data_IF_552496125496
#
_entry.id   IF_552496125496
#
_cell.length_a   1.000
_cell.length_b   1.000
_cell.length_c   1.000
_cell.angle_alpha   90.00
_cell.angle_beta   90.00
_cell.angle_gamma   90.00
#
_symmetry.space_group_name_H-M   'P 1'
#
loop_
_entity.id
_entity.type
_entity.pdbx_description
1 polymer ?
#
# COMPACT_ATOMS: atom_id res chain seq x y z
N UNK A 1 5.76 -5.98 -9.81
CA UNK A 1 6.24 -4.52 -9.26
C UNK A 1 5.60 -3.50 -10.55
N UNK A 2 4.54 -2.97 -10.24
CA UNK A 2 4.03 -1.46 -11.24
C UNK A 2 5.27 -0.27 -11.11
N UNK A 3 5.53 -0.29 -12.30
CA UNK A 3 6.41 0.82 -12.68
C UNK A 3 5.71 2.30 -13.50
N UNK A 4 5.85 3.38 -12.48
CA UNK A 4 5.46 4.79 -13.17
C UNK A 4 4.13 5.42 -12.77
N UNK A 5 3.91 4.49 -11.86
CA UNK A 5 1.99 4.95 -10.72
C UNK A 5 2.81 6.32 -10.04
N UNK A 6 1.84 7.37 -10.38
CA UNK A 6 1.55 8.22 -9.23
C UNK A 6 0.97 8.14 -8.23
N UNK A 7 1.31 8.44 -6.81
CA UNK A 7 0.84 8.64 -5.66
C UNK A 7 -0.68 8.73 -5.56
N UNK A 8 -1.39 9.30 -6.53
CA UNK A 8 -2.41 9.90 -6.81
C UNK A 8 -2.78 7.81 -7.09
N UNK A 9 -2.59 7.79 -8.13
CA UNK A 9 -3.35 6.52 -8.74
C UNK A 9 -2.84 5.09 -7.81
N UNK A 10 -2.23 5.12 -7.07
CA UNK A 10 -2.25 4.53 -5.78
C UNK A 10 -2.81 3.85 -5.15
N UNK A 11 -3.16 5.42 -4.48
CA UNK A 11 -4.05 5.96 -3.77
C UNK A 11 -5.54 5.31 -4.18
N UNK A 12 -5.73 5.83 -5.43
CA UNK A 12 -6.95 5.39 -5.80
C UNK A 12 -7.49 3.75 -6.02
N UNK A 13 -6.31 2.86 -6.77
CA UNK A 13 -6.12 1.62 -6.50
C UNK A 13 -6.41 1.13 -4.92
N UNK A 14 -6.03 1.71 -4.30
CA UNK A 14 -5.98 1.24 -2.88
C UNK A 14 -7.76 1.23 -2.50
N UNK A 15 -8.00 2.81 -3.07
CA UNK A 15 -9.25 2.46 -2.47
C UNK A 15 -10.51 1.76 -3.23
N UNK A 16 -10.36 1.12 -4.50
CA UNK A 16 -10.90 0.67 -5.37
C UNK A 16 -10.87 -0.95 -4.66
N UNK A 17 -9.51 -1.16 -4.76
CA UNK A 17 -9.25 -2.65 -3.84
C UNK A 17 -9.67 -3.20 -2.46
N UNK A 18 -9.86 -1.64 -1.71
CA UNK A 18 -11.00 -2.16 -0.11
C UNK A 18 -12.44 -1.43 -0.37
N UNK A 19 -12.81 -1.17 -1.45
CA UNK A 19 -14.34 -0.75 -1.45
C UNK A 19 -14.45 0.83 -0.77
N UNK A 20 -12.76 1.37 -0.19
CA UNK A 20 -13.63 2.39 0.88
C UNK A 20 -14.05 3.92 -0.16
N UNK A 21 -14.66 4.53 0.01
CA UNK A 21 -15.45 5.27 -0.66
C UNK A 21 -14.70 6.78 -0.43
N UNK A 22 -13.54 6.92 0.38
CA UNK A 22 -12.72 7.97 0.38
C UNK A 22 -11.39 7.16 0.92
N UNK A 23 -9.95 8.07 1.29
CA UNK A 23 -8.88 7.42 1.28
C UNK A 23 -8.84 7.85 2.99
N UNK A 24 -8.60 6.72 3.89
CA UNK A 24 -8.92 6.82 5.20
C UNK A 24 -7.65 7.85 5.94
N UNK A 25 -8.12 8.16 6.76
CA UNK A 25 -7.06 9.43 7.38
C UNK A 25 -5.59 8.62 7.36
N UNK A 26 -4.69 9.68 7.43
CA UNK A 26 -2.92 9.33 7.10
C UNK A 26 -2.27 9.62 8.64
N UNK A 27 -1.98 7.89 9.05
CA UNK A 27 -1.24 7.98 9.94
C UNK A 27 -0.02 8.01 9.93
N UNK A 28 0.98 8.78 10.72
CA UNK A 28 2.33 9.07 10.30
C UNK A 28 2.71 7.88 11.60
N UNK A 29 3.84 7.21 11.18
CA UNK A 29 4.51 6.31 12.00
C UNK A 29 6.24 7.07 11.84
N UNK A 30 6.43 7.58 13.03
CA UNK A 30 7.68 8.15 13.93
C UNK A 30 8.77 7.39 12.64
N UNK A 31 9.96 8.20 12.30
CA UNK A 31 10.89 7.43 11.62
C UNK A 31 10.75 6.21 10.62
N UNK A 32 9.55 6.20 9.98
CA UNK A 32 8.94 5.32 8.82
C UNK A 32 8.59 5.87 8.00
N UNK A 33 7.28 6.29 8.21
CA UNK A 33 6.92 7.27 6.73
C UNK A 33 5.35 7.18 7.33
N UNK A 34 4.13 6.97 6.60
CA UNK A 34 3.01 6.88 6.17
C UNK A 34 2.26 5.77 6.10
N UNK A 35 1.11 5.79 6.59
CA UNK A 35 0.44 4.44 6.40
C UNK A 35 -1.25 5.01 6.46
N UNK A 36 -2.15 3.87 5.40
CA UNK A 36 -3.50 4.30 5.37
C UNK A 36 -3.94 3.07 5.48
N UNK A 37 -5.10 2.94 6.81
CA UNK A 37 -5.44 1.20 6.42
C UNK A 37 -7.12 1.30 6.51
N UNK A 38 -7.42 0.24 5.96
CA UNK A 38 -9.03 -0.17 6.12
C UNK A 38 -9.34 -1.43 6.95
N UNK A 39 -9.91 -1.39 7.30
CA UNK A 39 -10.46 -2.37 8.56
C UNK A 39 -11.51 -3.34 7.82
N UNK A 40 -11.24 -4.59 7.16
CA UNK A 40 -12.51 -5.36 7.05
C UNK A 40 -12.78 -6.77 7.87
N UNK A 41 -13.41 -7.41 7.82
CA UNK A 41 -14.17 -8.74 8.03
C UNK A 41 -12.86 -9.65 7.82
N UNK A 42 -12.10 -9.64 6.49
CA UNK A 42 -11.37 -10.56 6.19
C UNK A 42 -10.02 -9.99 6.79
N UNK A 43 -9.68 -9.35 7.57
CA UNK A 43 -8.54 -8.17 8.30
C UNK A 43 -8.32 -7.25 7.51
N UNK A 44 -7.13 -6.53 8.23
CA UNK A 44 -6.54 -5.09 7.76
C UNK A 44 -5.48 -5.01 6.46
N UNK A 45 -6.49 -4.43 5.82
CA UNK A 45 -5.58 -3.40 4.48
C UNK A 45 -4.66 -2.73 4.61
N UNK A 46 -3.59 -1.95 4.26
CA UNK A 46 -2.79 -1.29 4.32
C UNK A 46 -1.86 -0.88 3.84
N UNK A 47 -2.28 0.43 2.94
CA UNK A 47 -1.37 1.45 2.27
C UNK A 47 0.06 2.04 3.01
N UNK A 48 0.87 1.74 2.85
CA UNK A 48 2.42 2.45 3.69
C UNK A 48 3.27 2.80 2.30
N UNK A 49 3.77 4.01 2.66
CA UNK A 49 4.83 4.64 2.05
C UNK A 49 5.70 4.67 3.22
N UNK A 50 6.97 3.57 3.07
CA UNK A 50 8.05 3.82 3.90
C UNK A 50 9.47 3.97 3.49
N UNK A 51 10.18 4.77 3.88
CA UNK A 51 11.68 5.27 2.84
C UNK A 51 12.44 3.40 2.81
N UNK A 52 12.35 2.92 3.76
CA UNK A 52 12.87 1.37 4.03
C UNK A 52 12.84 0.20 3.00
N UNK A 53 11.07 0.57 2.52
CA UNK A 53 11.04 0.02 1.42
C UNK A 53 11.91 -0.65 0.11
N UNK A 54 12.66 0.15 0.19
CA UNK A 54 13.92 0.69 -0.78
C UNK A 54 14.87 -0.80 -0.70
N UNK A 55 14.49 -1.56 0.35
CA UNK A 55 15.48 -2.99 0.30
C UNK A 55 15.67 -4.13 -1.08
N UNK A 56 14.96 -3.94 -1.88
CA UNK A 56 15.14 -4.36 -3.24
C UNK A 56 15.21 -3.22 -5.09
N UNK A 57 14.58 -2.36 -4.55
CA UNK A 57 14.13 -1.66 -5.52
C UNK A 57 13.71 0.15 -6.06
N UNK A 58 13.98 0.82 -4.45
CA UNK A 58 14.27 2.13 -4.53
C UNK A 58 12.46 2.60 -3.52
N UNK A 59 12.26 3.60 -3.37
CA UNK A 59 10.72 3.86 -2.80
C UNK A 59 9.92 3.68 -3.11
N UNK A 60 8.85 2.97 -2.53
CA UNK A 60 8.47 1.99 -3.04
C UNK A 60 6.50 2.45 -2.18
N UNK A 61 5.50 2.20 -2.62
CA UNK A 61 4.21 2.32 -2.53
C UNK A 61 3.65 0.73 -1.76
N UNK A 62 3.54 0.41 -0.93
CA UNK A 62 3.08 -1.49 -0.61
C UNK A 62 1.72 -0.87 0.14
N UNK A 63 0.56 -1.77 -0.62
CA UNK A 63 0.06 -2.39 -0.19
C UNK A 63 0.28 -3.86 0.64
N UNK A 64 -0.42 -4.38 1.45
CA UNK A 64 -0.57 -5.37 2.34
C UNK A 64 -1.72 -5.51 2.49
N UNK A 65 -2.18 -6.66 1.74
CA UNK A 65 -3.61 -7.63 1.63
C UNK A 65 -3.75 -8.48 2.88
N UNK A 66 -4.45 -8.09 3.33
CA UNK A 66 -4.98 -9.38 4.37
C UNK A 66 -5.25 -10.96 3.81
N UNK A 67 -4.80 -12.10 4.35
CA UNK A 67 -4.50 -13.31 3.75
C UNK A 67 -6.34 -13.93 3.51
N UNK A 68 -7.24 -13.05 4.76
CA UNK A 68 -8.61 -13.29 4.66
C UNK A 68 -9.11 -13.00 3.52
N UNK A 69 -8.91 -11.85 2.55
CA UNK A 69 -8.92 -11.62 1.63
C UNK A 69 -9.14 -12.14 0.34
N UNK A 70 -8.01 -13.57 0.42
CA UNK A 70 -7.26 -13.72 -0.88
C UNK A 70 -7.28 -15.35 -0.68
N UNK A 71 -7.58 -15.62 0.72
CA UNK A 71 -7.43 -17.65 0.81
C UNK A 71 -6.11 -18.28 0.76
N UNK A 72 -5.35 -17.17 1.54
CA UNK A 72 -3.99 -17.22 1.26
C UNK A 72 -3.57 -17.47 2.77
N UNK A 73 -2.16 -18.44 2.64
CA UNK A 73 -1.65 -18.71 4.10
C UNK A 73 -0.95 -17.56 5.05
N UNK A 74 -0.44 -17.14 4.12
CA UNK A 74 0.75 -15.26 3.91
C UNK A 74 -0.40 -14.09 3.95
N UNK A 75 -0.54 -12.94 4.14
CA UNK A 75 -0.34 -11.62 3.61
C UNK A 75 0.34 -11.34 2.22
N UNK A 76 -0.08 -11.63 0.88
CA UNK A 76 0.43 -11.07 0.14
C UNK A 76 0.76 -9.04 0.13
N UNK A 77 1.57 -9.03 -0.82
CA UNK A 77 2.26 -7.55 -0.65
C UNK A 77 1.84 -6.80 -2.59
N UNK A 78 1.33 -5.57 -2.70
CA UNK A 78 1.12 -5.34 -4.07
C UNK A 78 2.37 -4.35 -3.57
N UNK A 79 3.03 -4.15 -5.09
CA UNK A 79 4.16 -2.93 -4.87
C UNK A 79 4.44 -2.26 -6.02
N UNK A 80 4.76 -0.79 -5.78
CA UNK A 80 4.60 0.34 -6.68
C UNK A 80 6.04 1.26 -6.94
N UNK A 81 6.66 1.03 -7.58
CA UNK A 81 7.67 1.62 -7.68
C UNK A 81 7.52 3.21 -8.18
N UNK A 82 7.81 3.86 -6.75
CA UNK A 82 8.00 5.83 -7.25
C UNK A 82 8.70 5.61 -8.41
N UNK A 83 8.45 6.69 -9.42
CA UNK A 83 9.55 6.52 -10.71
C UNK A 83 10.62 7.18 -10.50
N UNK A 84 11.60 6.84 -10.95
CA UNK A 84 13.26 6.90 -10.61
C UNK A 84 12.97 7.69 -12.18
N UNK A 85 13.43 9.08 -11.94
CA UNK A 85 13.61 10.06 -13.13
C UNK A 85 13.79 8.87 -14.24
N UNK A 86 13.57 9.41 -15.84
CA UNK A 86 14.14 8.53 -17.31
C UNK A 86 15.59 9.29 -17.02
#
# INVERSE_FOLDING_TARGET
MFKGATDAQVQQYFMELTGSPELPAAQAIPGKGTIYVVKTPSGNFTLRDFSSSSGQTGSAWTIDVPKGAVGTTYNPEIKFLKGGKP
#
